data_IF_840101928746
#
_entry.id   IF_840101928746
#
_cell.length_a   1.000
_cell.length_b   1.000
_cell.length_c   1.000
_cell.angle_alpha   90.00
_cell.angle_beta   90.00
_cell.angle_gamma   90.00
#
_symmetry.space_group_name_H-M   'P 1'
#
loop_
_entity.id
_entity.type
_entity.pdbx_description
1 polymer ?
#
# COMPACT_ATOMS: atom_id res chain seq x y z
N UNK A 1 -29.22 148.94 -58.66
CA UNK A 1 -29.87 149.19 -57.51
C UNK A 1 -31.01 147.76 -56.65
N UNK A 2 -31.85 147.28 -57.42
CA UNK A 2 -32.52 145.78 -57.08
C UNK A 2 -32.02 144.56 -57.07
N UNK A 3 -30.32 144.60 -57.97
CA UNK A 3 -29.72 143.51 -57.70
C UNK A 3 -29.25 143.38 -56.67
N UNK A 4 -28.75 144.21 -55.71
CA UNK A 4 -28.37 144.34 -54.48
C UNK A 4 -29.01 143.72 -53.64
N UNK A 5 -30.34 144.34 -53.42
CA UNK A 5 -31.31 144.03 -52.06
C UNK A 5 -31.62 142.64 -52.71
N UNK A 6 -31.90 142.24 -53.89
CA UNK A 6 -32.09 140.26 -54.16
C UNK A 6 -31.18 139.51 -53.07
N UNK A 7 -29.64 140.11 -53.76
CA UNK A 7 -28.74 138.95 -53.24
C UNK A 7 -28.49 139.05 -51.75
N UNK A 8 -28.75 140.46 -51.04
CA UNK A 8 -28.65 140.42 -49.62
C UNK A 8 -30.23 139.58 -48.75
N UNK A 9 -31.64 139.56 -49.33
CA UNK A 9 -32.42 138.47 -49.64
C UNK A 9 -31.80 137.47 -49.26
N UNK A 10 -31.74 137.18 -50.31
CA UNK A 10 -31.13 135.47 -50.43
C UNK A 10 -29.65 134.98 -49.52
N UNK A 11 -28.61 136.44 -49.07
CA UNK A 11 -27.75 135.73 -48.16
C UNK A 11 -28.55 135.61 -47.16
N UNK A 12 -29.67 136.61 -46.21
CA UNK A 12 -29.57 136.49 -45.30
C UNK A 12 -31.11 134.96 -45.12
N UNK A 13 -31.54 134.44 -46.02
CA UNK A 13 -32.33 133.96 -46.00
C UNK A 13 -31.38 132.21 -45.68
N UNK A 14 -30.23 132.24 -46.73
CA UNK A 14 -29.15 131.40 -46.65
C UNK A 14 -28.70 131.09 -45.32
N UNK A 15 -28.20 132.12 -44.43
CA UNK A 15 -27.52 132.63 -43.26
C UNK A 15 -28.75 131.95 -42.24
N UNK A 16 -29.94 132.48 -42.42
CA UNK A 16 -30.52 131.67 -41.55
C UNK A 16 -31.42 130.39 -41.57
N UNK A 17 -31.05 129.72 -43.00
CA UNK A 17 -31.35 128.54 -43.54
C UNK A 17 -30.03 127.69 -42.55
N UNK A 18 -28.72 128.26 -42.72
CA UNK A 18 -27.24 127.64 -42.02
C UNK A 18 -27.37 127.72 -40.57
N UNK A 19 -27.95 129.13 -40.01
CA UNK A 19 -28.44 129.37 -38.74
C UNK A 19 -29.33 128.31 -38.17
N UNK A 20 -30.45 127.65 -38.74
CA UNK A 20 -31.24 126.47 -37.87
C UNK A 20 -30.72 125.52 -38.45
N UNK A 21 -29.94 125.02 -39.65
CA UNK A 21 -29.17 123.90 -39.75
C UNK A 21 -28.38 123.56 -38.27
N UNK A 22 -27.52 125.14 -38.52
CA UNK A 22 -26.69 124.09 -37.20
C UNK A 22 -27.15 124.13 -35.80
N UNK A 23 -28.41 124.90 -35.69
CA UNK A 23 -29.38 124.48 -34.51
C UNK A 23 -29.55 123.31 -34.40
N UNK A 24 -30.18 122.43 -35.76
CA UNK A 24 -30.88 121.53 -35.82
C UNK A 24 -29.32 120.27 -35.54
N UNK A 25 -28.18 120.68 -36.14
CA UNK A 25 -27.32 120.06 -35.89
C UNK A 25 -26.75 119.97 -34.13
N UNK A 26 -27.34 120.83 -33.28
CA UNK A 26 -26.55 121.40 -31.84
C UNK A 26 -27.75 120.30 -31.03
N UNK A 27 -29.17 120.93 -32.14
CA UNK A 27 -30.23 119.41 -31.06
C UNK A 27 -30.00 118.09 -31.20
N UNK A 28 -29.06 117.71 -32.35
CA UNK A 28 -28.21 116.57 -32.29
C UNK A 28 -27.70 116.28 -31.23
N UNK A 29 -27.21 117.23 -30.21
CA UNK A 29 -27.09 116.54 -28.76
C UNK A 29 -27.67 115.42 -28.17
N UNK A 30 -28.87 115.22 -28.57
CA UNK A 30 -29.94 114.27 -28.04
C UNK A 30 -29.00 113.08 -28.53
N UNK A 31 -28.83 112.92 -29.92
CA UNK A 31 -28.08 111.93 -30.41
C UNK A 31 -26.89 111.00 -29.41
N UNK A 32 -26.18 112.55 -29.19
CA UNK A 32 -24.78 112.28 -27.84
C UNK A 32 -25.19 111.73 -26.70
N UNK A 33 -26.06 111.50 -25.93
CA UNK A 33 -27.29 111.60 -24.74
C UNK A 33 -27.49 110.25 -25.17
N UNK A 34 -27.89 109.81 -26.19
CA UNK A 34 -28.69 109.02 -26.70
C UNK A 34 -27.36 107.37 -26.77
N UNK A 35 -26.50 107.71 -27.21
CA UNK A 35 -24.97 107.32 -27.52
C UNK A 35 -24.32 106.88 -26.28
N UNK A 36 -24.25 107.61 -25.35
CA UNK A 36 -23.93 108.08 -24.12
C UNK A 36 -24.76 106.57 -23.05
N UNK A 37 -25.88 106.79 -23.36
CA UNK A 37 -27.02 105.69 -22.46
C UNK A 37 -26.85 104.54 -22.80
N UNK A 38 -26.13 104.20 -24.77
CA UNK A 38 -26.31 102.79 -24.99
C UNK A 38 -25.00 102.30 -24.74
N UNK A 39 -23.92 103.86 -24.83
CA UNK A 39 -22.88 103.21 -24.32
C UNK A 39 -22.41 102.58 -22.93
N UNK A 40 -23.28 103.15 -21.57
CA UNK A 40 -23.47 102.52 -20.56
C UNK A 40 -24.36 101.06 -20.27
N UNK A 41 -25.05 101.25 -21.19
CA UNK A 41 -26.20 99.58 -21.40
C UNK A 41 -24.86 98.25 -21.77
N UNK A 42 -24.31 99.16 -22.57
CA UNK A 42 -23.34 97.79 -23.55
C UNK A 42 -22.17 97.71 -22.49
N UNK A 43 -21.58 98.62 -21.50
CA UNK A 43 -20.54 98.51 -20.59
C UNK A 43 -21.50 97.28 -19.59
N UNK A 44 -22.54 97.60 -19.12
CA UNK A 44 -23.23 96.84 -18.12
C UNK A 44 -23.86 94.94 -18.56
N UNK A 45 -23.85 95.42 -20.20
CA UNK A 45 -24.35 94.09 -20.22
C UNK A 45 -22.70 93.29 -20.87
N UNK A 46 -21.57 93.82 -21.18
CA UNK A 46 -20.13 93.16 -21.03
C UNK A 46 -19.90 92.92 -19.59
N UNK A 47 -20.35 93.78 -18.51
CA UNK A 47 -19.97 92.99 -17.30
C UNK A 47 -20.63 92.00 -16.83
N UNK A 48 -21.91 91.98 -17.03
CA UNK A 48 -22.98 90.89 -17.03
C UNK A 48 -22.86 89.59 -17.70
N UNK A 49 -22.22 89.83 -19.13
CA UNK A 49 -21.31 88.54 -19.45
C UNK A 49 -20.41 88.19 -19.17
N UNK A 50 -19.17 89.18 -18.59
CA UNK A 50 -18.04 88.64 -17.89
C UNK A 50 -18.24 87.81 -16.84
N UNK A 51 -19.19 88.18 -15.97
CA UNK A 51 -19.61 87.40 -14.71
C UNK A 51 -20.21 86.06 -14.68
N UNK A 52 -21.55 86.17 -15.97
CA UNK A 52 -21.93 85.02 -16.63
C UNK A 52 -20.82 83.60 -16.96
N UNK A 53 -19.57 84.60 -17.58
CA UNK A 53 -18.48 83.54 -18.38
C UNK A 53 -17.91 82.97 -17.37
N UNK A 54 -17.66 83.86 -16.21
CA UNK A 54 -16.51 83.35 -14.56
C UNK A 54 -17.86 82.22 -14.23
N UNK A 55 -19.07 82.81 -14.13
CA UNK A 55 -20.16 81.65 -13.33
C UNK A 55 -20.25 80.62 -14.52
N UNK A 56 -20.13 80.30 -15.53
CA UNK A 56 -20.24 79.65 -16.58
C UNK A 56 -18.57 78.64 -16.39
N UNK A 57 -17.77 79.54 -16.54
CA UNK A 57 -16.33 78.61 -16.03
C UNK A 57 -16.27 77.68 -14.61
N UNK A 58 -16.80 78.32 -13.36
CA UNK A 58 -16.89 77.94 -12.00
C UNK A 58 -18.07 76.75 -12.48
N UNK A 59 -19.32 76.60 -13.15
CA UNK A 59 -20.08 75.48 -13.13
C UNK A 59 -19.37 74.31 -13.72
N UNK A 60 -18.84 75.03 -15.12
CA UNK A 60 -17.79 73.68 -15.76
C UNK A 60 -16.79 72.84 -15.10
N UNK A 61 -15.72 73.81 -14.39
CA UNK A 61 -14.82 73.24 -13.73
C UNK A 61 -15.87 72.29 -12.14
N UNK A 62 -16.66 72.65 -11.80
CA UNK A 62 -17.71 71.32 -10.89
C UNK A 62 -17.98 70.82 -11.26
N UNK A 63 -18.91 70.25 -12.45
CA UNK A 63 -19.16 69.16 -13.43
C UNK A 63 -17.88 68.39 -13.84
N UNK A 64 -16.61 69.34 -14.44
CA UNK A 64 -15.49 68.37 -14.79
C UNK A 64 -14.84 67.79 -13.35
N UNK A 65 -15.02 67.98 -12.27
CA UNK A 65 -15.00 67.36 -10.86
C UNK A 65 -15.72 66.01 -10.69
N UNK A 66 -16.78 66.90 -10.27
CA UNK A 66 -17.80 65.28 -10.22
C UNK A 66 -18.15 64.29 -11.16
N UNK A 67 -17.79 64.91 -12.58
CA UNK A 67 -17.84 63.38 -13.69
C UNK A 67 -16.18 63.22 -13.58
N UNK A 68 -15.45 63.27 -13.07
CA UNK A 68 -13.96 62.90 -12.51
C UNK A 68 -14.35 62.05 -11.57
N UNK A 69 -15.00 63.14 -10.50
CA UNK A 69 -15.40 62.18 -9.09
C UNK A 69 -16.40 59.85 -9.56
N UNK A 70 -17.15 60.43 -10.04
CA UNK A 70 -18.23 59.71 -10.85
C UNK A 70 -17.60 58.42 -11.58
N UNK A 71 -16.46 58.86 -12.53
CA UNK A 71 -15.40 57.86 -12.97
C UNK A 71 -14.63 56.65 -12.23
N UNK A 72 -14.12 58.12 -11.00
CA UNK A 72 -13.59 56.74 -10.28
C UNK A 72 -14.39 55.96 -9.55
N UNK A 73 -15.41 56.50 -9.14
CA UNK A 73 -16.39 55.72 -8.33
C UNK A 73 -17.08 54.36 -8.90
N UNK A 74 -17.04 54.36 -10.53
CA UNK A 74 -17.37 53.83 -11.30
C UNK A 74 -16.34 52.14 -11.59
N UNK A 75 -14.59 53.15 -11.75
CA UNK A 75 -13.63 52.38 -11.88
C UNK A 75 -13.80 51.34 -10.37
N UNK A 76 -13.71 51.94 -9.68
CA UNK A 76 -14.10 50.90 -7.97
C UNK A 76 -14.81 49.93 -7.98
N UNK A 77 -15.95 50.34 -8.41
CA UNK A 77 -17.43 49.48 -8.56
C UNK A 77 -17.03 48.17 -9.84
N UNK A 78 -16.39 48.43 -11.14
CA UNK A 78 -15.42 47.21 -11.04
C UNK A 78 -14.30 46.73 -10.69
N UNK A 79 -13.46 47.30 -9.87
CA UNK A 79 -12.46 46.72 -9.48
C UNK A 79 -13.06 45.57 -7.88
N UNK A 80 -14.67 46.43 -7.66
CA UNK A 80 -15.06 45.26 -6.43
C UNK A 80 -15.97 44.25 -7.05
N UNK A 81 -16.59 43.94 -8.00
CA UNK A 81 -16.91 43.22 -8.71
C UNK A 81 -16.33 41.72 -9.44
N UNK A 82 -15.31 42.63 -9.92
CA UNK A 82 -14.07 41.83 -10.34
C UNK A 82 -13.36 40.70 -8.47
N UNK A 83 -13.36 41.34 -7.92
CA UNK A 83 -13.10 41.00 -6.71
C UNK A 83 -14.41 40.02 -5.99
N UNK A 84 -15.29 40.38 -6.19
CA UNK A 84 -16.52 39.39 -5.88
C UNK A 84 -16.84 38.21 -6.60
N UNK A 85 -16.12 38.49 -8.13
CA UNK A 85 -16.02 36.91 -8.96
C UNK A 85 -14.85 36.29 -8.43
N UNK A 86 -13.77 36.57 -7.40
CA UNK A 86 -12.76 35.83 -7.71
C UNK A 86 -12.69 35.45 -6.35
N UNK A 87 -13.43 35.75 -5.08
CA UNK A 87 -13.84 35.83 -3.89
C UNK A 87 -15.02 33.93 -4.48
N UNK A 88 -15.47 34.14 -5.43
CA UNK A 88 -16.82 33.12 -6.05
C UNK A 88 -15.98 31.98 -6.30
N UNK A 89 -14.95 32.50 -7.19
CA UNK A 89 -14.66 31.34 -7.56
C UNK A 89 -13.42 30.52 -6.20
N UNK A 90 -12.90 31.23 -5.22
CA UNK A 90 -11.94 30.80 -4.22
C UNK A 90 -12.99 30.23 -3.74
N UNK A 91 -13.89 30.55 -2.97
CA UNK A 91 -15.06 29.89 -2.25
C UNK A 91 -15.65 28.07 -3.30
N UNK A 92 -15.70 28.02 -4.63
CA UNK A 92 -15.69 27.09 -5.47
C UNK A 92 -14.73 25.95 -5.15
N UNK A 93 -13.88 26.51 -5.14
CA UNK A 93 -12.25 26.27 -5.42
C UNK A 93 -12.11 25.50 -3.33
N UNK A 94 -12.42 26.46 -2.49
CA UNK A 94 -11.98 25.35 -1.08
C UNK A 94 -13.31 24.70 -0.61
N UNK A 95 -14.83 24.75 -1.30
CA UNK A 95 -15.63 23.69 -1.16
C UNK A 95 -14.92 21.97 -1.99
N UNK A 96 -14.54 22.40 -3.43
CA UNK A 96 -13.81 21.52 -3.76
C UNK A 96 -12.98 20.99 -3.13
N UNK A 97 -11.97 21.56 -2.53
CA UNK A 97 -10.93 21.14 -2.10
C UNK A 97 -11.45 20.27 -0.47
N UNK A 98 -12.40 21.02 0.50
CA UNK A 98 -12.80 20.36 1.41
C UNK A 98 -13.42 18.77 1.15
N UNK A 99 -14.06 19.19 0.05
CA UNK A 99 -14.96 17.13 -0.66
C UNK A 99 -13.85 16.41 -0.96
N UNK A 100 -13.05 16.96 -1.36
CA UNK A 100 -11.52 15.76 -2.23
C UNK A 100 -10.81 15.22 -0.74
N UNK A 101 -10.71 16.26 0.58
CA UNK A 101 -9.75 15.70 1.75
C UNK A 101 -11.02 14.99 2.58
N UNK A 102 -12.22 15.08 2.25
CA UNK A 102 -13.20 14.36 2.87
C UNK A 102 -13.39 13.00 2.36
N UNK A 103 -12.68 12.87 1.07
CA UNK A 103 -12.79 11.69 -0.04
C UNK A 103 -11.40 10.79 0.59
N UNK A 104 -10.06 11.53 0.32
CA UNK A 104 -9.02 11.20 0.97
C UNK A 104 -9.03 10.33 2.37
N UNK A 105 -9.51 11.20 3.19
CA UNK A 105 -9.84 10.46 4.59
C UNK A 105 -10.95 9.40 4.89
N UNK A 106 -11.71 9.14 4.00
CA UNK A 106 -12.62 7.89 3.38
C UNK A 106 -11.80 6.75 2.88
N UNK A 107 -10.66 6.94 2.34
CA UNK A 107 -10.07 6.22 1.24
C UNK A 107 -8.95 5.61 2.41
N UNK A 108 -8.35 6.73 3.13
CA UNK A 108 -6.87 6.34 3.81
C UNK A 108 -7.80 5.67 5.24
N UNK A 109 -9.18 5.53 5.91
CA UNK A 109 -9.75 4.79 6.76
C UNK A 109 -10.24 3.17 6.34
N UNK A 110 -10.31 3.36 4.81
CA UNK A 110 -10.88 2.13 4.17
C UNK A 110 -9.53 1.35 3.73
N UNK A 111 -8.33 1.94 3.30
CA UNK A 111 -7.04 1.28 3.30
C UNK A 111 -6.62 0.98 4.95
N UNK A 112 -6.26 1.49 6.12
CA UNK A 112 -6.22 1.29 7.13
C UNK A 112 -7.09 0.08 7.54
N UNK A 113 -8.62 -0.11 7.55
CA UNK A 113 -8.96 -1.35 8.17
C UNK A 113 -8.89 -2.91 7.08
N UNK A 114 -8.25 -2.26 5.32
CA UNK A 114 -8.00 -3.67 4.60
C UNK A 114 -6.49 -3.92 5.14
N UNK A 115 -5.76 -3.23 5.45
CA UNK A 115 -4.46 -3.50 6.41
C UNK A 115 -4.66 -4.14 7.52
N UNK A 116 -5.53 -3.77 8.63
CA UNK A 116 -5.81 -4.70 9.54
C UNK A 116 -6.14 -6.23 9.55
N UNK A 117 -6.87 -6.26 8.62
CA UNK A 117 -7.80 -7.73 8.33
C UNK A 117 -6.65 -8.25 7.60
N UNK A 118 -6.02 -8.02 7.01
CA UNK A 118 -4.53 -8.52 6.01
C UNK A 118 -3.53 -9.18 7.26
N UNK A 119 -3.57 -8.30 8.41
CA UNK A 119 -2.42 -8.20 9.29
C UNK A 119 -3.09 -9.98 10.15
N UNK A 120 -4.33 -9.65 10.33
CA UNK A 120 -5.13 -10.40 11.12
C UNK A 120 -5.44 -12.28 10.48
N UNK A 121 -5.08 -12.06 8.79
CA UNK A 121 -5.05 -13.45 8.41
C UNK A 121 -4.24 -14.00 8.13
N UNK A 122 -2.85 -12.77 7.89
CA UNK A 122 -1.09 -13.72 8.31
C UNK A 122 -1.29 -14.19 9.60
N UNK A 123 -1.67 -13.51 10.35
CA UNK A 123 -1.68 -14.32 11.94
C UNK A 123 -2.12 -15.89 11.81
N UNK A 124 -3.72 -15.83 11.45
CA UNK A 124 -4.20 -17.38 11.17
C UNK A 124 -3.88 -17.88 10.45
N UNK A 125 -2.96 -17.96 9.49
CA UNK A 125 -2.31 -18.65 8.56
C UNK A 125 -0.50 -19.04 9.28
N UNK A 126 -0.02 -18.09 9.78
CA UNK A 126 0.96 -18.73 10.64
C UNK A 126 0.66 -19.61 11.92
N UNK A 127 -0.16 -19.30 12.30
CA UNK A 127 -0.80 -20.33 13.09
C UNK A 127 -1.26 -21.62 12.56
N UNK A 128 -2.05 -21.58 11.38
CA UNK A 128 -2.15 -22.65 10.74
C UNK A 128 -0.72 -23.54 10.58
N UNK A 129 0.16 -22.61 9.83
CA UNK A 129 1.69 -23.32 9.26
C UNK A 129 2.57 -24.21 10.69
N UNK A 130 2.13 -23.52 12.19
CA UNK A 130 2.61 -24.16 13.24
C UNK A 130 2.07 -25.32 13.49
N UNK A 131 0.33 -25.34 13.32
CA UNK A 131 -0.33 -26.56 13.64
C UNK A 131 -0.09 -27.93 13.04
N UNK A 132 0.27 -27.57 11.25
CA UNK A 132 0.66 -28.56 10.58
C UNK A 132 2.45 -29.16 10.58
N UNK A 133 3.05 -28.08 10.90
CA UNK A 133 4.01 -29.01 11.78
C UNK A 133 4.44 -29.46 12.70
N UNK A 134 3.77 -29.23 13.35
CA UNK A 134 3.13 -30.40 14.99
C UNK A 134 2.36 -31.81 14.12
N UNK A 135 1.34 -31.69 13.58
CA UNK A 135 0.83 -32.67 12.85
C UNK A 135 2.36 -33.55 12.29
N UNK A 136 2.99 -32.89 11.14
CA UNK A 136 3.96 -34.24 10.62
C UNK A 136 5.02 -33.98 11.36
N UNK A 137 5.56 -33.31 12.88
CA UNK A 137 6.34 -34.21 13.56
C UNK A 137 5.57 -35.18 14.15
N UNK A 138 4.28 -35.46 14.21
CA UNK A 138 3.81 -36.44 15.23
C UNK A 138 3.26 -37.45 14.06
N UNK A 139 3.63 -37.42 12.88
CA UNK A 139 3.65 -38.45 11.73
C UNK A 139 4.73 -38.87 11.69
N UNK A 140 6.04 -38.51 11.34
CA UNK A 140 7.09 -38.96 11.42
C UNK A 140 7.36 -39.72 12.30
N UNK A 141 7.13 -39.36 13.50
CA UNK A 141 7.38 -39.78 14.99
C UNK A 141 6.99 -41.61 14.69
N UNK A 142 5.15 -41.86 14.32
CA UNK A 142 4.26 -42.52 14.32
C UNK A 142 4.90 -43.66 13.43
N UNK A 143 5.44 -43.50 12.45
CA UNK A 143 5.99 -43.77 10.87
C UNK A 143 7.49 -43.95 11.59
N UNK A 144 8.25 -43.45 12.71
CA UNK A 144 9.63 -44.04 13.15
C UNK A 144 9.43 -45.50 14.33
N UNK A 145 8.60 -45.23 14.67
CA UNK A 145 7.71 -46.29 15.66
C UNK A 145 7.54 -47.43 15.06
N UNK A 146 6.59 -47.35 13.93
CA UNK A 146 5.82 -48.12 13.12
C UNK A 146 6.92 -49.29 12.73
N UNK A 147 8.55 -48.42 12.33
CA UNK A 147 9.51 -48.97 11.33
C UNK A 147 10.28 -50.08 12.50
N UNK A 148 10.34 -49.26 13.62
CA UNK A 148 10.99 -50.33 14.97
C UNK A 148 10.18 -51.52 15.21
N UNK A 149 8.33 -51.41 15.06
CA UNK A 149 7.72 -52.62 15.24
C UNK A 149 8.02 -53.75 14.06
N UNK A 150 8.01 -52.82 13.44
CA UNK A 150 8.29 -54.02 12.10
C UNK A 150 9.77 -54.76 12.07
N UNK A 151 10.86 -54.20 12.13
CA UNK A 151 11.98 -54.61 12.86
C UNK A 151 11.52 -55.87 13.81
N UNK A 152 11.35 -55.23 15.32
CA UNK A 152 11.13 -55.98 15.96
C UNK A 152 10.36 -57.50 15.92
N UNK A 153 9.41 -57.62 15.18
CA UNK A 153 8.53 -58.34 14.32
C UNK A 153 9.34 -59.21 13.68
N UNK A 154 10.01 -59.03 12.77
CA UNK A 154 11.09 -59.63 11.84
C UNK A 154 12.44 -59.99 12.92
N UNK A 155 12.66 -59.53 13.78
CA UNK A 155 13.55 -60.15 14.51
C UNK A 155 12.98 -60.96 15.83
N UNK A 156 12.00 -60.98 16.02
CA UNK A 156 10.94 -62.02 16.82
C UNK A 156 11.00 -63.41 16.05
N UNK A 157 10.07 -63.47 14.53
CA UNK A 157 10.10 -64.48 13.48
C UNK A 157 11.45 -65.37 13.73
N UNK A 158 12.74 -64.41 13.41
CA UNK A 158 13.89 -65.48 13.13
C UNK A 158 14.11 -65.28 14.42
N UNK A 159 14.30 -65.06 15.37
CA UNK A 159 14.22 -65.83 16.80
C UNK A 159 13.67 -67.17 17.03
N UNK A 160 12.25 -67.17 16.46
CA UNK A 160 11.00 -68.45 16.14
C UNK A 160 11.74 -69.28 15.41
N UNK A 161 12.17 -69.26 14.39
CA UNK A 161 12.97 -69.92 13.36
C UNK A 161 14.20 -70.88 13.74
N UNK A 162 14.78 -70.48 14.95
CA UNK A 162 16.09 -70.28 15.61
C UNK A 162 15.90 -71.71 16.26
N UNK A 163 14.71 -71.33 17.24
CA UNK A 163 14.25 -71.70 18.69
C UNK A 163 13.82 -73.19 17.81
N UNK A 164 12.84 -73.50 16.87
CA UNK A 164 12.22 -74.33 16.55
C UNK A 164 13.68 -75.24 15.50
N UNK A 165 14.58 -74.39 15.34
CA UNK A 165 15.48 -75.54 14.61
C UNK A 165 16.30 -76.53 16.12
N UNK A 166 16.44 -75.60 17.06
CA UNK A 166 17.27 -76.09 18.10
C UNK A 166 16.61 -77.22 18.78
N UNK A 167 15.15 -76.96 18.68
CA UNK A 167 14.44 -78.13 19.42
C UNK A 167 15.01 -79.35 18.27
N UNK A 168 14.37 -79.17 17.15
CA UNK A 168 14.72 -80.12 16.40
C UNK A 168 16.00 -81.01 16.65
N UNK A 169 16.93 -79.90 16.65
CA UNK A 169 18.23 -80.77 17.03
C UNK A 169 18.31 -81.49 18.27
N UNK A 170 17.80 -80.80 18.87
CA UNK A 170 17.73 -81.82 20.69
C UNK A 170 17.08 -82.90 20.79
N UNK A 171 16.01 -82.90 20.06
CA UNK A 171 15.06 -83.91 19.70
C UNK A 171 15.86 -85.29 19.41
N UNK A 172 16.67 -84.67 18.39
CA UNK A 172 17.46 -85.58 17.61
C UNK A 172 18.72 -86.29 18.72
N UNK A 173 19.39 -85.74 19.35
CA UNK A 173 20.44 -85.97 19.67
C UNK A 173 20.10 -87.01 21.39
N UNK A 174 18.70 -86.35 21.64
CA UNK A 174 18.05 -87.24 22.61
C UNK A 174 17.75 -88.80 21.99
N UNK A 175 16.87 -88.82 20.61
CA UNK A 175 16.56 -90.23 20.47
C UNK A 175 17.26 -91.11 19.74
N UNK A 176 19.09 -90.08 19.60
CA UNK A 176 20.36 -91.11 19.21
C UNK A 176 21.32 -91.72 20.36
N UNK A 177 20.94 -90.95 21.73
CA UNK A 177 21.37 -91.16 22.65
C UNK A 177 20.64 -92.70 23.36
N UNK A 178 19.04 -92.60 23.44
CA UNK A 178 18.29 -93.52 23.72
C UNK A 178 18.95 -94.45 23.23
N UNK A 179 18.70 -94.49 22.05
CA UNK A 179 19.15 -95.44 21.22
C UNK A 179 20.18 -96.40 21.35
N UNK A 180 21.58 -95.45 21.15
CA UNK A 180 22.72 -95.91 22.21
C UNK A 180 22.80 -96.72 23.43
N UNK A 181 21.95 -96.28 24.26
CA UNK A 181 21.62 -97.01 25.95
C UNK A 181 21.29 -98.20 25.28
N UNK A 182 19.99 -98.30 24.25
CA UNK A 182 19.27 -99.41 24.31
C UNK A 182 20.56 -100.57 22.98
N UNK A 183 21.37 -99.83 22.14
CA UNK A 183 22.31 -101.24 21.88
C UNK A 183 23.24 -101.23 22.72
N UNK A 184 23.85 -100.82 23.72
CA UNK A 184 24.31 -101.00 24.57
C UNK A 184 24.29 -101.89 26.02
N UNK A 185 22.78 -101.67 25.73
CA UNK A 185 22.22 -102.81 26.59
C UNK A 185 22.00 -104.18 26.38
N UNK A 186 21.49 -103.99 24.84
CA UNK A 186 21.55 -105.49 24.09
C UNK A 186 23.45 -105.83 23.78
N UNK A 187 24.24 -105.44 23.53
CA UNK A 187 25.56 -105.62 23.56
C UNK A 187 26.25 -106.39 24.66
N UNK A 188 25.93 -105.97 25.71
CA UNK A 188 25.97 -106.33 27.39
C UNK A 188 25.56 -107.83 27.46
N UNK A 189 24.41 -107.71 27.11
CA UNK A 189 23.78 -108.72 26.94
C UNK A 189 24.20 -110.18 26.41
N UNK A 190 24.30 -109.73 25.21
CA UNK A 190 25.05 -110.69 23.77
C UNK A 190 26.16 -111.18 24.53
N UNK A 191 27.19 -110.53 25.40
CA UNK A 191 28.64 -110.51 25.89
C UNK A 191 28.19 -111.38 27.20
N UNK A 192 27.01 -111.04 27.74
CA UNK A 192 26.56 -111.99 29.23
C UNK A 192 26.97 -113.34 28.35
N UNK A 193 26.06 -113.55 27.32
CA UNK A 193 25.47 -115.00 26.52
C UNK A 193 26.83 -115.58 25.92
N UNK A 194 27.76 -114.42 25.90
CA UNK A 194 29.48 -115.55 25.07
C UNK A 194 28.60 -114.93 23.66
N UNK A 195 27.38 -114.72 23.10
CA UNK A 195 27.61 -114.45 21.53
C UNK A 195 27.83 -113.04 21.43
N UNK A 196 29.14 -113.17 20.10
CA UNK A 196 29.24 -112.44 19.13
C UNK A 196 28.49 -111.80 17.90
N UNK A 197 27.97 -110.42 18.21
CA UNK A 197 27.23 -110.04 17.49
C UNK A 197 27.65 -108.60 17.14
N UNK A 198 28.29 -108.59 15.74
CA UNK A 198 29.15 -107.66 14.99
C UNK A 198 28.42 -106.67 14.76
N UNK A 199 27.07 -106.80 13.93
CA UNK A 199 26.28 -105.64 13.99
C UNK A 199 25.32 -105.25 15.01
N UNK A 200 25.74 -105.45 16.15
CA UNK A 200 25.35 -104.52 17.34
C UNK A 200 26.42 -103.59 17.25
N UNK A 201 27.70 -103.53 17.00
CA UNK A 201 29.01 -102.78 17.09
C UNK A 201 28.53 -101.69 16.06
N UNK A 202 28.48 -102.79 14.80
CA UNK A 202 28.27 -101.20 13.63
C UNK A 202 26.47 -100.32 14.18
N UNK A 203 25.56 -100.68 14.55
CA UNK A 203 24.46 -99.84 14.85
C UNK A 203 24.87 -98.86 15.94
N UNK A 204 26.22 -99.33 17.05
CA UNK A 204 26.34 -98.32 18.34
C UNK A 204 27.11 -96.96 17.31
N UNK A 205 28.22 -97.83 16.63
CA UNK A 205 28.85 -96.87 15.98
C UNK A 205 27.87 -95.96 15.13
N UNK A 206 26.97 -96.58 14.39
CA UNK A 206 26.64 -95.60 13.49
C UNK A 206 25.67 -94.73 14.35
N UNK A 207 25.09 -94.98 15.20
CA UNK A 207 24.24 -93.88 16.68
C UNK A 207 25.30 -93.07 17.24
N UNK A 208 26.31 -93.49 17.43
CA UNK A 208 27.30 -92.32 17.71
C UNK A 208 27.34 -91.18 16.82
N UNK A 209 28.38 -92.11 15.94
CA UNK A 209 28.07 -91.12 14.76
C UNK A 209 26.73 -90.11 14.58
N UNK A 210 25.47 -90.40 14.89
CA UNK A 210 24.51 -90.20 14.54
C UNK A 210 24.11 -88.51 15.86
N UNK A 211 24.76 -89.09 17.07
CA UNK A 211 24.84 -88.08 18.41
C UNK A 211 25.65 -87.12 18.00
N UNK A 212 26.70 -87.69 17.60
CA UNK A 212 27.89 -86.23 17.40
C UNK A 212 27.58 -85.62 16.30
N UNK A 213 26.81 -85.78 15.74
CA UNK A 213 26.54 -84.59 14.21
C UNK A 213 25.34 -84.14 14.62
N UNK A 214 24.28 -84.76 15.81
CA UNK A 214 23.17 -84.09 16.10
C UNK A 214 24.09 -83.10 16.85
N UNK A 215 25.06 -83.42 17.94
CA UNK A 215 25.33 -82.37 18.71
C UNK A 215 26.45 -81.35 17.82
N UNK A 216 26.47 -81.59 17.03
CA UNK A 216 27.71 -80.67 16.18
C UNK A 216 26.55 -79.48 15.37
N UNK A 217 25.38 -80.18 14.73
CA UNK A 217 24.38 -79.28 14.26
C UNK A 217 23.56 -78.10 15.49
N UNK A 218 23.77 -78.50 16.09
CA UNK A 218 23.05 -77.80 17.44
C UNK A 218 24.37 -76.76 18.07
N UNK A 219 25.37 -76.87 18.04
CA UNK A 219 26.38 -76.61 18.24
C UNK A 219 26.55 -75.14 17.26
N UNK A 220 26.41 -75.85 15.81
CA UNK A 220 26.62 -74.50 14.76
C UNK A 220 25.12 -73.52 14.30
N UNK A 221 23.64 -74.43 15.30
CA UNK A 221 22.46 -73.20 15.09
C UNK A 221 23.01 -72.34 16.36
N UNK A 222 23.62 -72.79 17.69
CA UNK A 222 23.40 -71.85 18.67
C UNK A 222 24.52 -70.64 18.48
N UNK A 223 25.64 -71.01 17.56
CA UNK A 223 26.70 -70.43 16.96
C UNK A 223 26.35 -69.10 16.09
N UNK A 224 25.12 -69.84 14.93
CA UNK A 224 24.96 -68.78 14.35
C UNK A 224 24.22 -68.05 14.66
N UNK A 225 23.10 -68.35 15.87
CA UNK A 225 22.31 -67.75 16.41
C UNK A 225 23.08 -65.99 17.30
N UNK A 226 23.81 -67.02 18.17
CA UNK A 226 24.93 -65.69 18.88
C UNK A 226 25.12 -64.46 17.88
N UNK A 227 26.26 -65.48 16.10
CA UNK A 227 26.23 -64.56 15.94
C UNK A 227 25.44 -63.20 15.32
N UNK A 228 24.10 -63.56 14.44
CA UNK A 228 23.13 -62.95 14.21
C UNK A 228 22.68 -61.62 15.26
N UNK A 229 22.62 -62.19 16.65
CA UNK A 229 22.13 -61.53 17.67
C UNK A 229 23.60 -60.58 18.03
N UNK A 230 24.68 -60.47 17.83
CA UNK A 230 25.78 -59.71 17.91
C UNK A 230 26.17 -59.06 16.46
N UNK A 231 26.01 -59.36 15.32
CA UNK A 231 25.33 -58.41 14.18
C UNK A 231 25.09 -57.71 14.00
N UNK A 232 23.29 -57.80 14.59
CA UNK A 232 22.00 -56.93 15.14
C UNK A 232 22.61 -55.71 16.19
N UNK A 233 23.34 -56.67 16.94
CA UNK A 233 23.23 -55.24 17.79
C UNK A 233 24.19 -54.28 17.46
N UNK A 234 25.47 -54.71 16.96
CA UNK A 234 26.77 -54.12 16.57
C UNK A 234 25.79 -52.78 15.20
N UNK A 235 25.05 -53.24 14.54
CA UNK A 235 24.45 -52.30 13.35
C UNK A 235 23.35 -51.87 14.10
N UNK A 236 22.87 -51.67 15.65
CA UNK A 236 22.13 -50.73 16.23
C UNK A 236 22.82 -49.98 17.03
N UNK A 237 24.38 -50.10 17.15
CA UNK A 237 25.35 -49.36 18.27
C UNK A 237 25.22 -47.66 17.05
N UNK A 238 25.46 -46.87 17.68
CA UNK A 238 25.56 -45.34 17.08
C UNK A 238 26.81 -45.24 17.01
N UNK A 239 27.30 -44.95 15.56
CA UNK A 239 28.57 -44.90 14.96
C UNK A 239 29.71 -44.28 16.67
N UNK A 240 31.06 -44.57 16.71
CA UNK A 240 31.64 -44.30 17.82
C UNK A 240 31.76 -42.72 17.15
N UNK A 241 31.15 -41.62 17.71
CA UNK A 241 32.07 -39.93 18.16
C UNK A 241 33.63 -40.19 17.47
N UNK A 242 33.78 -40.08 16.11
CA UNK A 242 34.87 -40.12 15.70
C UNK A 242 35.49 -38.84 16.39
N UNK A 243 36.33 -39.23 17.56
CA UNK A 243 37.56 -38.15 18.60
C UNK A 243 37.73 -37.07 17.23
N UNK A 244 37.50 -35.74 17.81
CA UNK A 244 38.24 -34.56 17.29
C UNK A 244 39.88 -34.66 18.19
N UNK A 245 40.46 -35.48 17.83
CA UNK A 245 42.05 -35.32 17.67
C UNK A 245 42.23 -34.10 16.95
N UNK A 246 42.63 -33.26 17.92
CA UNK A 246 44.00 -32.40 18.10
C UNK A 246 44.51 -31.67 16.53
#
# INVERSE_FOLDING_TARGET
MSQIEELQGRIAAAMDRIGSGVEALAAGAGAADSVADLTAALDEEKLANAQLGERLKSIKARHEEEMQALREELDRSGELDALKSDNDRLASQVETMTAANEELTSQNAALTAQIEGLKADAEAHAGEVERLKADLATAEKGEAAQAEMDRLRAGAEEQGIILARLDMEVQRMRQSNDQLREINARLRKANSEGIAEPQLINKAMLAEIEGLRAARASDATEAGAVLFKLETLLSDAPEPAKGENE
#
